data_IF_579085657549
#
_entry.id   IF_579085657549
#
_cell.length_a   1.000
_cell.length_b   1.000
_cell.length_c   1.000
_cell.angle_alpha   90.00
_cell.angle_beta   90.00
_cell.angle_gamma   90.00
#
_symmetry.space_group_name_H-M   'P 1'
#
loop_
_entity.id
_entity.type
_entity.pdbx_description
1 polymer ?
#
# COMPACT_ATOMS: atom_id res chain seq x y z
N UNK A 1 4.40 -0.91 -8.46
CA UNK A 1 5.55 -0.93 -8.75
C UNK A 1 6.75 -0.19 -8.81
N UNK A 2 6.52 0.76 -9.70
CA UNK A 2 7.74 2.20 -9.43
C UNK A 2 8.17 2.38 -8.04
N UNK A 3 7.67 3.04 -7.33
CA UNK A 3 7.42 3.27 -6.12
C UNK A 3 8.17 2.31 -5.43
N UNK A 4 8.01 1.25 -5.35
CA UNK A 4 8.82 -0.23 -4.61
C UNK A 4 10.30 0.17 -5.10
N UNK A 5 10.45 0.09 -6.55
CA UNK A 5 11.72 0.14 -7.01
C UNK A 5 12.51 1.32 -6.91
N UNK A 6 11.76 2.26 -7.10
CA UNK A 6 12.44 3.66 -6.23
C UNK A 6 12.94 3.35 -4.91
N UNK A 7 12.13 3.36 -4.54
CA UNK A 7 12.62 3.02 -2.75
C UNK A 7 13.68 2.23 -2.34
N UNK A 8 13.60 0.95 -2.98
CA UNK A 8 14.90 0.02 -2.91
C UNK A 8 16.20 0.56 -3.50
N UNK A 9 15.78 1.45 -4.18
CA UNK A 9 17.72 2.03 -4.83
C UNK A 9 17.83 3.14 -4.16
N UNK A 10 17.21 4.02 -3.54
CA UNK A 10 17.15 5.73 -3.15
C UNK A 10 17.77 5.36 -1.31
N UNK A 11 16.46 4.36 -1.30
CA UNK A 11 17.15 4.44 0.49
C UNK A 11 17.32 2.99 1.03
N UNK A 12 17.56 1.80 0.24
CA UNK A 12 18.57 0.77 0.70
C UNK A 12 19.56 0.91 -0.04
N UNK A 13 20.13 1.84 -1.25
CA UNK A 13 20.96 1.31 -1.90
C UNK A 13 21.11 0.07 -2.46
N UNK A 14 19.91 -0.57 -2.96
CA UNK A 14 20.15 -1.96 -3.52
C UNK A 14 20.71 -1.86 -5.30
N UNK A 15 21.72 -3.47 -5.29
CA UNK A 15 21.81 -3.45 -6.66
C UNK A 15 20.50 -3.59 -7.91
N UNK A 16 20.29 -3.37 -9.06
CA UNK A 16 19.64 -3.69 -10.08
C UNK A 16 19.25 -5.08 -9.87
N UNK A 17 20.23 -5.89 -9.64
CA UNK A 17 19.61 -7.15 -9.99
C UNK A 17 18.64 -7.84 -8.60
N UNK A 18 19.57 -6.99 -7.49
CA UNK A 18 18.39 -7.41 -5.94
C UNK A 18 17.72 -7.08 -6.43
N UNK A 19 17.31 -5.64 -6.53
CA UNK A 19 15.91 -4.59 -6.63
C UNK A 19 15.04 -5.63 -7.45
N UNK A 20 15.42 -6.31 -9.06
CA UNK A 20 14.26 -6.96 -9.27
C UNK A 20 14.11 -8.29 -8.73
N UNK A 21 14.80 -9.16 -8.12
CA UNK A 21 15.19 -10.26 -7.09
C UNK A 21 13.82 -9.97 -6.10
N UNK A 22 13.66 -9.13 -5.61
CA UNK A 22 13.00 -8.44 -4.26
C UNK A 22 11.77 -8.36 -4.92
N UNK A 23 11.73 -7.21 -6.09
CA UNK A 23 10.29 -7.23 -6.28
C UNK A 23 9.32 -8.49 -7.02
N UNK A 24 10.40 -9.09 -7.65
CA UNK A 24 9.82 -10.92 -8.24
C UNK A 24 9.35 -11.42 -7.16
N UNK A 25 9.62 -11.65 -5.66
CA UNK A 25 9.51 -12.59 -4.61
C UNK A 25 8.20 -11.78 -3.93
N UNK A 26 8.15 -10.68 -4.09
CA UNK A 26 6.83 -9.82 -3.46
C UNK A 26 5.89 -10.23 -4.46
N UNK A 27 5.81 -9.57 -6.09
CA UNK A 27 5.16 -10.59 -7.15
C UNK A 27 4.40 -11.80 -6.48
N UNK A 28 5.15 -12.33 -6.53
CA UNK A 28 5.04 -13.86 -6.32
C UNK A 28 4.05 -14.35 -5.42
N UNK A 29 3.83 -13.74 -4.05
CA UNK A 29 2.73 -13.78 -2.97
C UNK A 29 1.80 -12.85 -3.42
N UNK A 30 2.19 -11.68 -3.96
CA UNK A 30 0.43 -10.54 -4.17
C UNK A 30 -0.57 -10.56 -5.46
N UNK A 31 -1.23 -10.06 -4.71
CA UNK A 31 -2.36 -10.44 -5.88
C UNK A 31 -2.44 -8.85 -6.66
N UNK A 32 -2.06 -8.75 -8.14
CA UNK A 32 -2.34 -7.31 -8.67
C UNK A 32 -3.89 -6.92 -8.70
N UNK A 33 -4.12 -5.53 -7.98
CA UNK A 33 -5.53 -5.14 -8.54
C UNK A 33 -5.03 -4.16 -9.40
N UNK A 34 -6.13 -3.85 -10.34
CA UNK A 34 -6.44 -2.59 -11.41
C UNK A 34 -7.77 -2.22 -10.32
N UNK A 35 -7.91 -1.09 -9.74
CA UNK A 35 -8.94 -0.72 -9.28
C UNK A 35 -9.89 0.08 -10.55
N UNK A 36 -11.24 -0.59 -9.91
CA UNK A 36 -12.15 0.18 -10.93
C UNK A 36 -13.10 1.29 -10.59
N UNK A 37 -12.48 1.66 -9.77
CA UNK A 37 -12.92 2.81 -8.67
C UNK A 37 -12.42 4.35 -8.78
N UNK A 38 -12.80 5.39 -8.53
CA UNK A 38 -11.86 6.79 -8.25
C UNK A 38 -12.73 7.53 -7.74
N UNK A 39 -11.57 7.75 -6.54
CA UNK A 39 -12.16 8.37 -5.36
C UNK A 39 -11.69 10.15 -4.98
N UNK A 40 -12.28 10.57 -4.14
CA UNK A 40 -11.27 11.61 -3.31
C UNK A 40 -11.61 11.52 -1.75
N UNK A 41 -10.99 11.09 -1.23
CA UNK A 41 -10.43 10.83 0.04
C UNK A 41 -9.67 11.68 0.57
N UNK A 42 -8.88 11.31 0.24
CA UNK A 42 -7.22 11.87 1.19
C UNK A 42 -7.09 13.32 0.29
N UNK A 43 -7.86 13.82 1.21
CA UNK A 43 -7.79 15.44 0.75
C UNK A 43 -6.40 16.33 0.48
N UNK A 44 -5.38 15.84 1.70
CA UNK A 44 -4.07 15.99 2.23
C UNK A 44 -3.03 15.46 0.93
N UNK A 45 -3.28 14.59 0.30
CA UNK A 45 -2.82 14.03 -0.20
C UNK A 45 -3.19 13.05 -1.79
N UNK A 46 -3.73 13.51 -2.81
CA UNK A 46 -4.72 12.94 -3.34
C UNK A 46 -4.18 12.05 -4.37
N UNK A 47 -2.76 11.64 -3.99
CA UNK A 47 -1.90 10.36 -4.81
C UNK A 47 -2.40 9.25 -4.03
N UNK A 48 -2.71 8.94 -2.72
CA UNK A 48 -2.73 8.30 -1.98
C UNK A 48 -4.44 7.44 -1.74
N UNK A 49 -5.15 8.60 -2.72
CA UNK A 49 -6.55 7.43 -3.16
C UNK A 49 -6.75 6.44 -3.63
N UNK A 50 -5.61 6.12 -4.81
CA UNK A 50 -5.16 4.88 -5.49
C UNK A 50 -5.03 3.95 -4.21
N UNK A 51 -4.33 3.90 -3.32
CA UNK A 51 -4.49 2.76 -1.85
C UNK A 51 -5.94 2.79 -1.44
N UNK A 52 -6.74 3.72 -1.17
CA UNK A 52 -7.92 3.45 -0.67
C UNK A 52 -8.74 2.31 -1.63
N UNK A 53 -8.85 3.05 -3.37
CA UNK A 53 -9.58 2.59 -4.60
C UNK A 53 -8.66 1.03 -4.63
N UNK A 54 -7.79 1.06 -4.25
CA UNK A 54 -7.37 -1.08 -4.47
C UNK A 54 -7.83 -1.37 -3.58
N UNK A 55 -8.07 -0.85 -1.83
CA UNK A 55 -8.60 -1.61 -0.88
C UNK A 55 -10.07 -1.74 -1.17
N UNK A 56 -10.89 -0.82 -1.63
CA UNK A 56 -12.33 -1.38 -1.74
C UNK A 56 -12.33 -1.67 -3.20
N UNK A 57 -11.66 -1.73 -4.58
CA UNK A 57 -11.69 -3.00 -5.24
C UNK A 57 -11.57 -4.12 -5.37
N UNK A 58 -10.75 -4.67 -4.24
CA UNK A 58 -10.27 -5.57 -3.66
C UNK A 58 -11.55 -6.61 -2.58
N UNK A 59 -11.75 -5.80 -1.69
CA UNK A 59 -12.83 -5.85 -0.62
C UNK A 59 -12.07 -6.20 0.72
N UNK A 60 -10.90 -5.22 0.72
CA UNK A 60 -9.68 -5.77 1.80
C UNK A 60 -10.64 -4.97 3.26
N UNK A 61 -9.91 -6.00 4.36
CA UNK A 61 -10.30 -6.19 5.64
C UNK A 61 -9.88 -5.30 6.29
N UNK A 62 -8.04 -4.84 5.80
CA UNK A 62 -7.18 -3.84 6.14
C UNK A 62 -6.49 -3.13 5.35
N UNK A 63 -5.90 -1.51 5.58
CA UNK A 63 -4.69 -1.30 4.86
C UNK A 63 -3.81 -0.91 6.01
N UNK A 64 -2.40 -1.60 5.53
CA UNK A 64 -1.78 -1.67 6.69
C UNK A 64 -0.67 -0.37 5.59
N UNK A 65 -0.25 0.65 6.87
CA UNK A 65 0.56 1.94 6.06
C UNK A 65 1.28 2.41 7.56
N UNK A 66 2.31 3.21 6.93
CA UNK A 66 3.07 3.76 7.56
C UNK A 66 2.81 5.17 7.63
N UNK A 67 1.93 6.24 6.83
CA UNK A 67 1.26 6.91 5.97
C UNK A 67 0.40 7.50 6.95
N UNK A 68 0.65 9.13 7.74
CA UNK A 68 0.20 10.11 8.50
C UNK A 68 -1.26 10.15 8.33
N UNK A 69 -1.30 10.26 6.93
CA UNK A 69 -2.68 11.22 5.90
C UNK A 69 -3.44 9.87 5.52
N UNK A 70 -3.68 8.66 5.46
CA UNK A 70 -4.06 7.19 5.41
C UNK A 70 -4.46 7.08 6.92
N UNK A 71 -3.92 7.32 7.71
CA UNK A 71 -3.65 6.44 9.24
C UNK A 71 -4.83 7.22 9.94
N UNK A 72 -4.74 9.00 9.71
CA UNK A 72 -5.75 10.03 10.14
C UNK A 72 -7.39 9.43 9.56
N UNK A 73 -7.17 8.75 8.36
CA UNK A 73 -8.69 8.37 8.85
C UNK A 73 -9.24 7.21 9.37
N UNK A 74 -8.73 6.51 9.72
CA UNK A 74 -8.58 5.26 10.64
C UNK A 74 -9.81 4.04 10.00
N UNK A 75 -10.68 4.29 9.69
CA UNK A 75 -11.66 3.53 8.61
C UNK A 75 -11.98 4.11 7.26
N UNK A 76 -12.66 3.53 6.31
CA UNK A 76 -12.94 3.58 5.20
C UNK A 76 -14.20 2.59 4.55
N UNK A 77 -15.09 3.28 4.76
CA UNK A 77 -16.35 1.74 4.24
C UNK A 77 -16.32 0.49 4.91
N UNK A 78 -15.59 0.37 6.01
CA UNK A 78 -15.35 -1.19 6.87
C UNK A 78 -13.87 -1.77 7.01
N UNK A 79 -13.28 -0.96 6.16
CA UNK A 79 -12.14 -1.08 5.44
C UNK A 79 -10.96 -0.66 6.75
N UNK A 80 -10.20 -1.30 7.53
CA UNK A 80 -9.36 -0.51 9.31
C UNK A 80 -8.40 0.19 8.16
N UNK A 81 -7.89 1.02 8.77
CA UNK A 81 -6.13 1.71 8.10
C UNK A 81 -5.45 1.64 9.33
N UNK A 82 -4.43 1.20 9.81
CA UNK A 82 -3.77 0.08 10.60
C UNK A 82 -2.18 0.39 10.13
N UNK A 83 -1.37 0.93 11.41
CA UNK A 83 -0.01 0.20 10.91
C UNK A 83 0.54 -1.23 11.53
N UNK A 84 1.78 -1.26 10.97
CA UNK A 84 2.11 -2.59 10.32
C UNK A 84 2.32 -3.06 11.80
N UNK A 85 2.65 -2.40 13.10
CA UNK A 85 2.82 -3.45 14.59
C UNK A 85 1.47 -3.40 14.68
N UNK A 86 0.26 -2.79 14.70
CA UNK A 86 -0.75 -3.00 15.11
C UNK A 86 -1.61 -3.49 14.34
N UNK A 87 -1.13 -4.41 12.90
CA UNK A 87 -1.40 -5.14 12.39
C UNK A 87 -1.03 -6.56 12.60
N UNK A 88 -0.29 -6.50 12.89
CA UNK A 88 1.26 -7.85 13.77
C UNK A 88 -0.15 -8.81 14.89
N UNK A 89 -0.23 -7.75 15.96
CA UNK A 89 -1.03 -7.88 16.80
C UNK A 89 -2.38 -8.60 16.71
N UNK A 90 -3.08 -8.77 15.19
CA UNK A 90 -4.23 -9.22 15.12
C UNK A 90 -4.32 -10.48 14.14
N UNK A 91 -2.85 -10.67 14.05
CA UNK A 91 -2.80 -12.26 13.02
C UNK A 91 -1.36 -13.28 14.15
#
# INVERSE_FOLDING_TARGET
>A
MQELDKVLRRDFNETDEMVHRQISLIMDYATVVHPGVKLSVVKKDPDDDKIIECAVSCNADYIVTGDRHLLDLKEYKGIKIVTAKQFLELV
#
